data_IF_780638391012
#
_entry.id   IF_780638391012
#
_cell.length_a   1.000
_cell.length_b   1.000
_cell.length_c   1.000
_cell.angle_alpha   90.00
_cell.angle_beta   90.00
_cell.angle_gamma   90.00
#
_symmetry.space_group_name_H-M   'P 1'
#
loop_
_entity.id
_entity.type
_entity.pdbx_description
1 polymer ?
#
# COMPACT_ATOMS: atom_id res chain seq x y z
N UNK A 1 15.60 30.48 7.99
CA UNK A 1 15.97 29.18 7.08
C UNK A 1 15.09 28.19 6.82
N UNK A 2 15.08 28.26 5.13
CA UNK A 2 13.63 27.67 4.71
C UNK A 2 14.37 26.07 4.95
N UNK A 3 13.32 25.17 5.10
CA UNK A 3 13.59 23.67 5.34
C UNK A 3 12.80 23.17 3.93
N UNK A 4 13.51 22.18 3.70
CA UNK A 4 12.88 21.92 2.37
C UNK A 4 13.11 19.98 2.68
N UNK A 5 11.64 19.33 2.63
CA UNK A 5 11.35 17.79 3.03
C UNK A 5 10.61 17.52 1.82
N UNK A 6 12.34 15.99 1.51
CA UNK A 6 11.88 15.66 0.67
C UNK A 6 10.61 14.31 0.88
N UNK A 7 10.22 14.14 -0.32
CA UNK A 7 9.01 13.08 -0.30
C UNK A 7 9.33 12.04 -0.86
N UNK A 8 8.29 10.87 0.01
CA UNK A 8 8.57 9.23 -0.59
C UNK A 8 9.07 9.02 -2.40
N UNK A 9 10.08 8.57 -2.84
CA UNK A 9 10.17 8.03 -4.51
C UNK A 9 9.46 7.02 -4.61
N UNK A 10 8.90 7.14 -6.07
CA UNK A 10 8.57 5.65 -6.31
C UNK A 10 8.92 4.61 -6.82
N UNK A 11 8.46 3.51 -5.52
CA UNK A 11 9.58 2.39 -5.52
C UNK A 11 10.80 2.01 -4.42
N UNK A 12 10.53 3.35 -3.38
CA UNK A 12 11.58 3.40 -2.43
C UNK A 12 11.84 1.88 -1.57
N UNK A 13 10.19 1.93 -1.63
CA UNK A 13 10.14 0.67 -0.70
C UNK A 13 10.34 -1.12 -0.99
N UNK A 14 11.08 -0.91 -2.22
CA UNK A 14 11.53 -1.89 -3.25
C UNK A 14 12.59 -2.68 -2.37
N UNK A 15 12.98 -3.97 -1.60
CA UNK A 15 14.04 -4.86 -1.66
C UNK A 15 14.45 -5.54 -2.68
N UNK A 16 13.53 -5.92 -3.61
CA UNK A 16 13.30 -7.46 -4.92
C UNK A 16 12.05 -7.29 -5.38
N UNK A 17 11.82 -7.33 -6.62
CA UNK A 17 10.64 -7.68 -7.40
C UNK A 17 11.05 -8.04 -8.50
N UNK A 18 9.61 -9.30 -8.44
CA UNK A 18 9.68 -10.32 -10.04
C UNK A 18 10.46 -9.10 -11.44
N UNK A 19 11.11 -10.03 -11.88
CA UNK A 19 11.17 -9.09 -13.20
C UNK A 19 10.17 -8.21 -13.99
N UNK A 20 10.81 -7.13 -14.86
CA UNK A 20 9.84 -6.99 -15.19
C UNK A 20 8.98 -6.10 -14.06
N UNK A 21 7.42 -5.92 -15.18
CA UNK A 21 6.14 -5.87 -13.88
C UNK A 21 5.58 -6.59 -13.52
N UNK A 22 6.32 -7.89 -13.24
CA UNK A 22 5.06 -8.83 -12.90
C UNK A 22 4.76 -8.74 -11.22
N UNK A 23 4.93 -7.95 -10.52
CA UNK A 23 4.44 -7.65 -9.23
C UNK A 23 3.54 -6.83 -9.14
N UNK A 24 3.79 -5.59 -10.20
CA UNK A 24 3.10 -4.61 -10.73
C UNK A 24 1.57 -4.55 -11.18
N UNK A 25 0.46 -4.01 -10.15
CA UNK A 25 -0.93 -3.84 -11.29
C UNK A 25 -1.62 -2.81 -11.54
N UNK A 26 -1.95 -1.75 -12.50
CA UNK A 26 -2.99 -0.83 -12.92
C UNK A 26 -3.97 -0.79 -12.14
N UNK A 27 -4.18 -0.26 -10.67
CA UNK A 27 -5.60 -0.46 -10.36
C UNK A 27 -6.09 1.06 -10.34
N UNK A 28 -7.73 1.34 -9.81
CA UNK A 28 -8.33 2.37 -9.61
C UNK A 28 -8.07 2.49 -7.78
N UNK A 29 -7.47 3.77 -7.29
CA UNK A 29 -7.28 4.26 -6.09
C UNK A 29 -8.66 4.94 -5.83
N UNK A 30 -9.56 4.42 -4.82
CA UNK A 30 -11.18 5.31 -4.77
C UNK A 30 -10.70 7.23 -3.63
N UNK A 31 -11.79 7.45 -3.93
CA UNK A 31 -11.61 9.00 -4.21
C UNK A 31 -10.97 9.18 -2.60
N UNK A 32 -11.25 10.13 -1.93
CA UNK A 32 -10.95 10.69 -0.82
C UNK A 32 -9.19 10.04 -0.12
N UNK A 33 -8.84 9.74 -1.08
CA UNK A 33 -6.91 9.08 -0.56
C UNK A 33 -6.04 9.82 -1.34
N UNK A 34 -5.23 10.12 -0.47
CA UNK A 34 -4.26 11.25 -0.77
C UNK A 34 -2.97 10.71 0.01
N UNK A 35 -2.29 9.62 -0.95
CA UNK A 35 -1.36 8.33 -0.32
C UNK A 35 -0.21 8.39 -0.50
N UNK A 36 1.52 8.32 -0.06
CA UNK A 36 2.55 8.14 -0.11
C UNK A 36 2.91 6.46 -0.80
N UNK A 37 4.10 6.69 -1.34
CA UNK A 37 4.66 5.23 -1.92
C UNK A 37 4.69 4.46 -0.87
N UNK A 38 4.74 3.60 -0.50
CA UNK A 38 4.59 2.68 0.43
C UNK A 38 3.95 2.84 1.40
N UNK A 39 2.43 3.17 0.91
CA UNK A 39 1.39 2.75 1.51
C UNK A 39 0.73 1.73 1.75
N UNK A 40 0.62 1.36 2.62
CA UNK A 40 -0.43 -0.19 2.48
C UNK A 40 -1.73 -0.03 2.70
N UNK A 41 -2.44 -1.01 1.38
CA UNK A 41 -3.40 -0.81 0.79
C UNK A 41 -4.48 -1.93 1.05
N UNK A 42 -5.95 -1.63 1.26
CA UNK A 42 -7.01 -3.15 1.34
C UNK A 42 -7.71 -2.64 0.22
N UNK A 43 -8.80 -3.38 -0.08
CA UNK A 43 -9.80 -3.40 -1.44
C UNK A 43 -11.28 -3.56 -1.03
N UNK A 44 -11.66 -2.28 -2.02
CA UNK A 44 -13.63 -2.43 -0.73
C UNK A 44 -14.23 -3.36 -1.74
N UNK A 45 -14.34 -4.26 -1.10
CA UNK A 45 -15.33 -5.61 -1.59
C UNK A 45 -16.22 -4.90 -2.67
N UNK A 46 -17.30 -3.83 -2.15
CA UNK A 46 -18.01 -3.84 -3.13
C UNK A 46 -17.98 -3.08 -4.41
N UNK A 47 -16.90 -2.35 -4.54
CA UNK A 47 -16.05 -1.37 -6.09
C UNK A 47 -14.95 -2.27 -6.22
N UNK A 48 -14.34 -3.27 -5.71
CA UNK A 48 -12.95 -3.51 -6.50
C UNK A 48 -12.16 -2.57 -6.23
N UNK A 49 -12.14 -1.38 -5.99
CA UNK A 49 -11.26 -0.10 -5.85
C UNK A 49 -10.27 -0.14 -4.95
N UNK A 50 -9.05 0.34 -4.91
CA UNK A 50 -7.90 0.38 -3.64
C UNK A 50 -8.15 1.69 -2.99
N UNK A 51 -7.93 1.03 -1.44
CA UNK A 51 -7.98 2.37 -0.59
C UNK A 51 -7.06 1.88 0.64
N UNK A 52 -7.15 3.01 1.16
CA UNK A 52 -5.82 2.92 2.48
C UNK A 52 -6.06 2.12 3.33
N UNK A 53 -5.20 0.77 3.73
CA UNK A 53 -5.92 -0.02 4.43
C UNK A 53 -6.34 0.56 6.21
N UNK A 54 -7.71 -0.35 6.41
CA UNK A 54 -8.42 0.33 7.85
C UNK A 54 -8.60 -1.00 8.81
N UNK A 55 -7.90 -1.30 9.57
CA UNK A 55 -7.83 -2.86 10.23
C UNK A 55 -9.37 -2.92 11.08
N UNK A 56 -9.64 -1.54 11.28
CA UNK A 56 -11.22 -1.31 11.65
C UNK A 56 -12.30 -1.36 10.99
N UNK A 57 -11.99 -0.75 9.49
CA UNK A 57 -13.09 -1.21 8.37
C UNK A 57 -13.86 -2.95 8.80
N UNK A 58 -15.13 -2.62 7.50
CA UNK A 58 -15.72 -3.98 7.67
C UNK A 58 -16.49 -3.93 5.85
N UNK A 59 -15.36 -3.07 5.13
CA UNK A 59 -15.77 -3.08 4.15
C UNK A 59 -14.90 -3.79 2.85
N UNK A 60 -13.85 -4.53 3.10
CA UNK A 60 -12.74 -4.85 2.72
C UNK A 60 -11.72 -4.54 2.80
N UNK A 61 -11.07 -3.25 3.30
CA UNK A 61 -10.08 -2.64 3.29
C UNK A 61 -9.51 -2.75 4.94
N UNK A 62 -10.35 -3.72 5.56
CA UNK A 62 -9.52 -4.40 6.76
C UNK A 62 -8.46 -5.50 6.31
N UNK A 63 -8.67 -6.06 5.09
CA UNK A 63 -7.31 -6.58 4.63
C UNK A 63 -6.59 -6.15 3.71
N UNK A 64 -5.54 -6.46 4.04
CA UNK A 64 -4.06 -5.70 2.99
C UNK A 64 -4.11 -6.47 1.83
N UNK A 65 -4.12 -6.32 0.94
CA UNK A 65 -4.16 -5.99 -0.47
C UNK A 65 -2.80 -5.73 -1.25
N UNK A 66 -2.27 -4.86 -0.63
CA UNK A 66 -0.77 -4.55 -1.31
C UNK A 66 -0.01 -3.36 -0.93
N UNK A 67 0.41 -2.66 -1.79
CA UNK A 67 1.63 -1.74 -1.62
C UNK A 67 1.50 -0.84 -2.62
N UNK A 68 1.12 0.47 -2.34
CA UNK A 68 1.10 1.84 -3.31
C UNK A 68 2.59 1.84 -3.70
N UNK A 69 3.08 1.80 -5.73
CA UNK A 69 3.97 1.89 -5.95
C UNK A 69 4.98 3.61 -5.62
N UNK A 70 4.03 4.76 -5.98
CA UNK A 70 4.17 5.98 -6.40
C UNK A 70 3.19 6.72 -5.39
N UNK A 71 3.28 7.83 -4.77
CA UNK A 71 2.56 8.93 -4.73
C UNK A 71 1.26 9.26 -5.35
N UNK A 72 -0.13 8.98 -4.72
CA UNK A 72 -1.40 9.13 -5.72
C UNK A 72 -1.97 9.75 -5.02
N UNK A 73 -2.75 11.13 -5.42
CA UNK A 73 -3.47 12.63 -4.90
C UNK A 73 -4.95 12.17 -5.28
N UNK A 74 -5.53 11.20 -4.70
CA UNK A 74 -7.32 10.81 -5.08
C UNK A 74 -8.13 11.57 -4.69
N UNK A 75 -7.38 13.12 -3.93
CA UNK A 75 -8.41 13.88 -3.28
C UNK A 75 -9.64 14.60 -4.34
N UNK A 76 -9.53 14.58 -5.21
CA UNK A 76 -10.34 15.15 -6.64
C UNK A 76 -11.46 14.22 -7.18
N UNK A 77 -11.13 12.77 -6.68
CA UNK A 77 -11.58 11.90 -7.58
C UNK A 77 -10.60 10.37 -7.72
N UNK A 78 -11.88 9.55 -8.42
CA UNK A 78 -10.78 8.22 -8.45
C UNK A 78 -9.92 8.74 -9.36
N UNK A 79 -8.20 7.82 -9.23
CA UNK A 79 -7.18 7.87 -10.09
C UNK A 79 -6.67 6.80 -10.15
N UNK A 80 -5.75 6.92 -11.14
CA UNK A 80 -5.41 5.26 -11.33
C UNK A 80 -3.67 5.21 -10.41
N UNK A 81 -3.43 3.99 -9.82
CA UNK A 81 -2.57 3.88 -9.11
C UNK A 81 -1.62 2.86 -9.80
N UNK A 82 -0.62 2.57 -9.07
CA UNK A 82 0.32 1.27 -9.24
C UNK A 82 0.37 0.55 -8.08
N UNK A 83 0.18 -0.65 -8.14
CA UNK A 83 0.36 -1.64 -6.79
C UNK A 83 1.26 -2.60 -7.01
N UNK A 84 1.89 -3.05 -5.99
CA UNK A 84 2.75 -4.18 -5.71
C UNK A 84 1.58 -5.25 -5.05
N UNK A 85 0.97 -6.23 -5.95
CA UNK A 85 -0.40 -7.10 -5.52
C UNK A 85 0.52 -8.51 -5.41
N UNK A 86 2.01 -8.39 -5.96
CA UNK A 86 2.30 -10.37 -5.93
C UNK A 86 4.02 -9.90 -5.60
N UNK A 87 4.59 -11.22 -5.14
CA UNK A 87 6.05 -11.77 -5.74
C UNK A 87 7.15 -10.64 -5.65
N UNK A 88 7.09 -10.11 -4.40
CA UNK A 88 8.14 -8.74 -4.45
C UNK A 88 8.76 -8.72 -2.91
N UNK A 89 9.46 -8.27 -2.30
CA UNK A 89 9.98 -8.40 -1.00
C UNK A 89 9.89 -6.05 -0.70
N UNK A 90 9.50 -5.97 -0.14
CA UNK A 90 9.79 -4.86 0.80
C UNK A 90 10.14 -4.36 2.52
N UNK A 91 10.48 -3.48 2.34
CA UNK A 91 11.50 -2.91 3.83
C UNK A 91 10.04 -2.60 4.60
N UNK A 92 9.94 -3.21 5.61
CA UNK A 92 9.07 -2.93 6.69
C UNK A 92 9.48 -1.24 7.18
N UNK A 93 10.45 -0.86 7.52
CA UNK A 93 10.49 0.64 7.49
C UNK A 93 10.23 1.73 6.20
N UNK A 94 9.73 1.22 5.50
CA UNK A 94 9.60 2.11 4.51
C UNK A 94 7.98 1.97 4.13
N UNK A 95 7.42 1.11 4.88
CA UNK A 95 5.66 1.19 4.57
C UNK A 95 5.63 2.32 5.27
N UNK A 96 4.04 2.92 5.50
CA UNK A 96 2.81 3.44 5.86
C UNK A 96 2.12 2.67 6.52
N UNK A 97 1.67 2.91 8.01
CA UNK A 97 0.39 2.14 8.47
C UNK A 97 -0.32 2.68 8.73
N UNK A 98 -1.58 2.54 8.99
CA UNK A 98 -2.60 3.70 9.90
C UNK A 98 -2.53 3.53 11.37
N UNK A 99 -2.20 5.07 11.24
CA UNK A 99 -1.72 5.77 12.89
C UNK A 99 -2.11 5.02 14.32
N UNK A 100 -3.36 4.21 14.43
CA UNK A 100 -3.83 3.42 15.13
C UNK A 100 -3.52 2.07 15.29
N UNK A 101 -2.87 1.16 14.58
CA UNK A 101 -2.89 -0.07 13.89
C UNK A 101 -1.82 -0.45 15.32
N UNK A 102 -2.55 -1.39 15.98
CA UNK A 102 -1.18 -2.32 16.89
C UNK A 102 -0.88 -3.47 16.24
N UNK A 103 0.39 -3.78 17.17
CA UNK A 103 1.42 -5.04 16.95
C UNK A 103 0.42 -5.89 16.24
N UNK A 104 -0.75 -6.84 16.99
CA UNK A 104 -0.84 -7.86 16.37
C UNK A 104 -1.74 -7.75 14.87
N UNK A 105 -2.52 -6.44 15.02
CA UNK A 105 -2.92 -6.00 13.74
C UNK A 105 -1.87 -5.67 12.72
N UNK A 106 -1.17 -5.08 13.14
CA UNK A 106 0.41 -4.85 11.69
C UNK A 106 0.60 -6.43 11.27
N UNK A 107 1.20 -7.33 12.53
CA UNK A 107 1.08 -8.77 11.96
C UNK A 107 0.58 -9.34 10.87
N UNK A 108 -1.00 -9.70 11.85
CA UNK A 108 -1.85 -10.10 10.50
C UNK A 108 -1.97 -9.60 9.20
N UNK A 109 -1.55 -7.76 9.30
CA UNK A 109 -1.47 -7.15 7.69
C UNK A 109 -0.27 -7.74 7.36
N UNK A 110 0.82 -8.10 7.47
CA UNK A 110 1.71 -8.80 7.47
C UNK A 110 1.89 -9.95 6.69
N UNK A 111 0.93 -11.15 7.48
CA UNK A 111 0.75 -11.92 7.23
C UNK A 111 0.07 -12.52 6.10
N UNK A 112 -1.27 -11.51 5.45
CA UNK A 112 -2.09 -11.44 4.84
C UNK A 112 -1.58 -10.88 3.43
N UNK A 113 -0.43 -9.85 3.41
CA UNK A 113 0.52 -9.42 2.51
C UNK A 113 1.75 -10.69 1.84
N UNK A 114 1.99 -11.39 3.00
CA UNK A 114 2.65 -12.76 2.91
C UNK A 114 2.05 -13.83 1.64
N UNK A 115 1.19 -13.90 2.42
CA UNK A 115 -0.23 -14.58 1.74
C UNK A 115 -0.15 -14.86 0.07
N UNK A 116 -0.39 -12.75 -0.13
CA UNK A 116 0.34 -12.84 -1.62
C UNK A 116 1.16 -12.62 -2.45
N UNK A 117 2.28 -12.67 -1.61
CA UNK A 117 3.88 -13.02 -1.76
C UNK A 117 4.24 -11.68 -1.91
N UNK A 118 3.61 -11.01 -1.35
CA UNK A 118 4.28 -9.57 -0.84
C UNK A 118 5.28 -9.79 0.69
N UNK A 119 6.48 -10.25 0.67
CA UNK A 119 7.14 -10.08 1.60
C UNK A 119 8.05 -8.96 2.54
N UNK A 120 7.12 -8.61 3.70
CA UNK A 120 8.18 -7.58 4.99
C UNK A 120 8.84 -8.05 5.25
N UNK A 121 10.50 -7.25 5.12
CA UNK A 121 11.28 -7.62 5.50
C UNK A 121 11.78 -6.47 6.81
N UNK A 122 12.04 -6.68 7.85
CA UNK A 122 12.04 -6.24 8.93
C UNK A 122 13.82 -6.65 9.31
#
# INVERSE_FOLDING_TARGET
MTTFTEARHPGEHILSEANGALSREQVTLASGNNLAAGTVLGIITASGKYAVFDQDASDGTEEAAGVLYEAVDASGGDEDAVVHVRQCEVAGAALTWPGDITGPEQIAAEAELAALGIIVRT
#
